data_IF_670607098605
#
_entry.id   IF_670607098605
#
_cell.length_a   1.000
_cell.length_b   1.000
_cell.length_c   1.000
_cell.angle_alpha   90.00
_cell.angle_beta   90.00
_cell.angle_gamma   90.00
#
_symmetry.space_group_name_H-M   'P 1'
#
loop_
_entity.id
_entity.type
_entity.pdbx_description
1 polymer ?
#
# COMPACT_ATOMS: atom_id res chain seq x y z
N UNK A 1 3.14 -47.22 20.26
CA UNK A 1 2.74 -45.95 18.70
C UNK A 1 2.89 -46.97 17.92
N UNK A 2 2.06 -47.15 16.96
CA UNK A 2 2.97 -47.99 15.84
C UNK A 2 2.72 -47.18 14.15
N UNK A 3 4.28 -47.24 13.45
CA UNK A 3 4.37 -46.52 12.29
C UNK A 3 3.46 -47.21 11.12
N UNK A 4 2.91 -46.48 10.60
CA UNK A 4 1.69 -46.49 9.29
C UNK A 4 3.00 -47.06 7.97
N UNK A 5 2.63 -48.65 7.74
CA UNK A 5 3.65 -49.34 6.57
C UNK A 5 3.82 -48.37 5.65
N UNK A 6 2.67 -47.56 5.12
CA UNK A 6 2.24 -46.68 3.88
C UNK A 6 3.66 -45.73 4.31
N UNK A 7 4.15 -45.66 5.09
CA UNK A 7 4.90 -44.20 5.54
C UNK A 7 6.74 -44.51 4.50
N UNK A 8 7.08 -45.80 4.62
CA UNK A 8 7.85 -46.29 4.23
C UNK A 8 8.14 -46.53 2.42
N UNK A 9 6.93 -46.72 2.06
CA UNK A 9 6.46 -46.84 0.46
C UNK A 9 6.33 -46.02 -0.16
N UNK A 10 5.35 -45.07 0.54
CA UNK A 10 4.47 -43.97 -0.05
C UNK A 10 4.12 -43.17 0.91
N UNK A 11 5.02 -42.24 1.44
CA UNK A 11 4.72 -41.12 2.37
C UNK A 11 3.80 -40.48 2.20
N UNK A 12 3.14 -39.67 3.20
CA UNK A 12 1.85 -38.94 2.55
C UNK A 12 2.48 -37.54 2.47
N UNK A 13 3.72 -37.25 2.39
CA UNK A 13 4.37 -36.09 1.69
C UNK A 13 5.38 -36.85 1.00
N UNK A 14 5.57 -36.11 -0.04
CA UNK A 14 6.76 -36.38 -1.12
C UNK A 14 8.23 -35.46 -0.82
N UNK A 15 9.50 -35.95 -0.71
CA UNK A 15 10.31 -34.90 -1.19
C UNK A 15 10.10 -33.84 -2.24
N UNK A 16 10.47 -32.56 -2.52
CA UNK A 16 10.47 -31.77 -3.75
C UNK A 16 11.82 -31.29 -3.90
N UNK A 17 12.02 -31.45 -5.32
CA UNK A 17 13.25 -30.58 -6.02
C UNK A 17 12.64 -29.19 -6.01
N UNK A 18 13.31 -28.10 -5.47
CA UNK A 18 13.11 -26.47 -6.11
C UNK A 18 13.97 -26.40 -7.00
N UNK A 19 13.56 -25.90 -8.29
CA UNK A 19 14.40 -25.28 -9.60
C UNK A 19 13.54 -24.04 -8.69
N UNK A 20 14.86 -23.30 -8.40
CA UNK A 20 15.00 -21.97 -8.35
C UNK A 20 15.01 -21.12 -9.51
N UNK A 21 15.53 -21.66 -10.27
CA UNK A 21 15.97 -20.91 -11.36
C UNK A 21 14.87 -19.99 -12.79
N UNK A 22 13.64 -20.79 -12.34
CA UNK A 22 12.68 -20.41 -12.68
C UNK A 22 11.54 -18.83 -12.44
N UNK A 23 12.21 -19.03 -11.28
CA UNK A 23 12.29 -17.33 -10.80
C UNK A 23 12.93 -16.02 -11.58
N UNK A 24 12.00 -15.27 -12.06
CA UNK A 24 13.13 -14.30 -12.94
C UNK A 24 12.05 -12.58 -12.49
N UNK A 25 12.57 -12.39 -11.12
CA UNK A 25 11.82 -11.59 -10.86
C UNK A 25 13.14 -10.55 -9.78
N UNK A 26 12.92 -9.40 -9.66
CA UNK A 26 14.08 -8.45 -9.13
C UNK A 26 13.78 -8.65 -7.61
N UNK A 27 14.34 -9.00 -6.88
CA UNK A 27 14.39 -8.91 -5.19
C UNK A 27 13.43 -8.43 -4.45
N UNK A 28 12.76 -9.10 -3.62
CA UNK A 28 11.72 -8.10 -3.30
C UNK A 28 12.15 -6.65 -2.26
N UNK A 29 11.92 -5.70 -2.32
CA UNK A 29 12.49 -4.61 -1.28
C UNK A 29 11.08 -4.10 -0.96
N UNK A 30 10.65 -3.40 0.74
CA UNK A 30 9.86 -2.23 0.61
C UNK A 30 9.85 -1.27 -0.35
N UNK A 31 10.58 -0.84 -0.70
CA UNK A 31 10.82 0.47 -1.70
C UNK A 31 10.19 -0.09 -3.27
N UNK A 32 10.47 -0.77 -3.69
CA UNK A 32 10.17 -0.86 -4.92
C UNK A 32 8.70 -1.52 -5.58
N UNK A 33 7.80 -1.51 -4.54
CA UNK A 33 6.72 -1.23 -5.58
C UNK A 33 6.29 -2.46 -5.91
N UNK A 34 6.43 -3.52 -6.06
CA UNK A 34 6.64 -4.75 -7.04
C UNK A 34 5.68 -5.75 -6.72
N UNK A 35 5.50 -5.94 -5.14
CA UNK A 35 5.06 -6.66 -4.55
C UNK A 35 3.92 -7.47 -4.66
N UNK A 36 3.34 -7.46 -5.38
CA UNK A 36 1.71 -7.79 -6.29
C UNK A 36 2.23 -8.78 -7.49
N UNK A 37 3.14 -8.17 -8.20
CA UNK A 37 3.79 -8.84 -9.48
C UNK A 37 5.16 -10.23 -9.03
N UNK A 38 5.95 -9.84 -8.15
CA UNK A 38 6.75 -10.64 -7.08
C UNK A 38 6.40 -11.60 -6.62
N UNK A 39 5.03 -11.62 -6.17
CA UNK A 39 4.16 -12.15 -5.30
C UNK A 39 3.52 -13.13 -6.49
N UNK A 40 3.05 -13.01 -7.39
CA UNK A 40 2.37 -14.04 -8.09
C UNK A 40 3.37 -14.47 -9.13
N UNK A 41 4.85 -14.47 -9.13
CA UNK A 41 5.56 -14.93 -9.97
C UNK A 41 5.96 -15.99 -8.98
N UNK A 42 6.59 -15.33 -7.05
CA UNK A 42 6.54 -16.17 -6.32
C UNK A 42 5.93 -17.67 -6.45
N UNK A 43 4.50 -17.42 -6.30
CA UNK A 43 3.53 -18.62 -6.19
C UNK A 43 3.93 -19.97 -7.53
N UNK A 44 3.25 -18.56 -8.98
CA UNK A 44 3.98 -20.16 -9.70
C UNK A 44 4.96 -20.23 -10.03
N UNK A 45 6.11 -19.85 -10.12
CA UNK A 45 7.46 -20.84 -9.49
C UNK A 45 7.09 -21.97 -8.47
N UNK A 46 6.59 -21.48 -7.44
CA UNK A 46 6.29 -22.90 -6.30
C UNK A 46 5.22 -23.91 -7.02
N UNK A 47 4.26 -23.59 -7.62
CA UNK A 47 3.15 -24.22 -8.32
C UNK A 47 3.99 -25.51 -9.37
N UNK A 48 5.50 -24.25 -10.44
CA UNK A 48 5.33 -25.10 -11.09
C UNK A 48 6.79 -26.76 -10.37
N UNK A 49 6.97 -26.27 -9.33
CA UNK A 49 7.66 -27.13 -8.40
C UNK A 49 7.17 -27.81 -7.54
N UNK A 50 5.92 -29.17 -8.14
CA UNK A 50 5.21 -29.93 -7.58
C UNK A 50 4.47 -29.45 -6.21
N UNK A 51 3.48 -28.06 -6.64
CA UNK A 51 2.79 -27.77 -6.04
C UNK A 51 2.50 -27.12 -5.06
N UNK A 52 4.33 -26.77 -4.40
CA UNK A 52 4.75 -26.11 -3.23
C UNK A 52 4.43 -25.21 -2.94
N UNK A 53 3.68 -24.31 -3.61
CA UNK A 53 2.96 -23.21 -2.89
C UNK A 53 1.59 -23.45 -1.82
N UNK A 54 1.39 -25.04 -1.65
CA UNK A 54 0.74 -25.75 -0.90
C UNK A 54 1.31 -25.44 0.72
N UNK A 55 2.44 -25.31 0.65
CA UNK A 55 3.31 -24.92 1.42
C UNK A 55 2.58 -23.45 2.52
N UNK A 56 2.79 -22.72 1.23
CA UNK A 56 2.63 -21.20 1.82
C UNK A 56 1.42 -20.96 2.29
N UNK A 57 -0.30 -21.77 1.77
CA UNK A 57 -1.25 -21.87 2.75
C UNK A 57 -1.67 -22.34 3.78
N UNK A 58 -0.83 -23.06 4.09
CA UNK A 58 -0.95 -24.85 4.81
C UNK A 58 -1.58 -25.59 4.28
N UNK A 59 -2.33 -25.91 3.23
CA UNK A 59 -2.88 -26.78 2.69
C UNK A 59 -2.05 -28.26 2.47
N UNK A 60 -0.33 -28.03 2.65
CA UNK A 60 0.00 -29.76 2.75
C UNK A 60 0.40 -29.33 4.82
N UNK A 61 -0.01 -30.01 5.28
CA UNK A 61 0.03 -30.06 7.17
C UNK A 61 1.32 -30.69 7.52
N UNK A 62 1.96 -30.35 8.32
CA UNK A 62 3.05 -31.19 8.79
C UNK A 62 2.72 -32.96 9.48
N UNK A 63 3.33 -33.97 9.06
CA UNK A 63 2.20 -35.06 9.33
C UNK A 63 2.89 -35.60 10.66
N UNK A 64 2.40 -36.32 11.40
CA UNK A 64 2.72 -36.64 12.67
C UNK A 64 3.99 -37.53 12.92
N UNK A 65 4.94 -37.00 13.26
CA UNK A 65 6.39 -37.29 13.37
C UNK A 65 6.24 -39.02 14.16
N UNK A 66 5.45 -39.33 14.84
CA UNK A 66 5.23 -41.17 15.00
C UNK A 66 4.51 -41.68 14.24
N UNK A 67 3.54 -41.62 13.72
CA UNK A 67 3.59 -42.37 12.99
C UNK A 67 3.46 -42.44 11.59
N UNK A 68 3.92 -41.27 10.66
CA UNK A 68 4.72 -41.10 9.40
C UNK A 68 5.85 -40.21 9.97
N UNK A 69 7.20 -40.59 10.35
CA UNK A 69 8.38 -40.25 10.27
C UNK A 69 8.93 -39.99 9.26
N UNK A 70 9.26 -40.61 7.88
CA UNK A 70 9.50 -40.29 6.59
C UNK A 70 8.91 -39.32 5.90
N UNK A 71 7.67 -38.98 6.08
CA UNK A 71 6.38 -38.18 5.75
C UNK A 71 6.98 -36.61 6.44
N UNK A 72 7.23 -37.19 7.56
CA UNK A 72 7.32 -35.69 8.82
C UNK A 72 9.06 -35.09 7.86
N UNK A 73 9.92 -36.05 8.40
CA UNK A 73 11.17 -35.81 7.46
C UNK A 73 10.94 -34.66 6.10
N UNK A 74 10.73 -35.73 4.89
CA UNK A 74 10.26 -34.84 3.71
C UNK A 74 9.85 -33.47 3.93
N UNK A 75 8.26 -33.29 4.79
CA UNK A 75 7.89 -31.74 5.07
C UNK A 75 8.71 -30.87 5.73
N UNK A 76 9.65 -31.49 6.69
CA UNK A 76 10.56 -30.33 7.31
C UNK A 76 11.76 -29.89 5.74
N UNK A 77 12.21 -30.67 5.27
CA UNK A 77 13.06 -30.49 4.08
C UNK A 77 12.59 -29.61 3.27
N UNK A 78 11.23 -29.98 2.55
CA UNK A 78 10.76 -29.54 1.66
C UNK A 78 10.44 -27.79 2.42
N UNK A 79 10.00 -27.71 3.67
CA UNK A 79 9.51 -26.42 4.68
C UNK A 79 10.61 -25.09 4.35
N UNK A 80 11.77 -26.01 4.75
CA UNK A 80 13.69 -25.23 4.78
C UNK A 80 13.79 -25.16 3.68
N UNK A 81 13.60 -25.67 2.48
CA UNK A 81 13.69 -25.45 0.97
C UNK A 81 13.23 -24.28 0.73
N UNK A 82 11.68 -24.09 1.33
CA UNK A 82 11.12 -23.02 0.54
C UNK A 82 11.49 -21.82 1.29
N UNK A 83 11.58 -21.75 2.27
CA UNK A 83 12.75 -20.82 3.36
C UNK A 83 13.74 -20.37 2.96
N UNK A 84 14.20 -21.40 2.66
CA UNK A 84 15.62 -20.57 2.32
C UNK A 84 15.62 -19.78 0.28
N UNK A 85 14.77 -20.75 -0.40
CA UNK A 85 14.50 -19.88 -1.49
C UNK A 85 13.86 -18.47 -1.34
N UNK A 86 12.52 -18.78 -0.12
CA UNK A 86 12.57 -17.51 -0.24
C UNK A 86 13.26 -16.22 0.61
N UNK A 87 14.43 -16.29 1.54
CA UNK A 87 15.28 -15.64 1.96
C UNK A 87 16.27 -14.89 0.79
N UNK A 88 16.24 -16.28 -0.14
CA UNK A 88 17.78 -15.62 -1.82
C UNK A 88 16.97 -14.72 -2.45
N UNK A 89 15.31 -14.83 -2.27
CA UNK A 89 14.82 -13.67 -3.20
C UNK A 89 13.76 -12.72 -3.00
N UNK A 90 14.37 -12.00 -1.53
CA UNK A 90 14.06 -11.02 -0.38
C UNK A 90 15.09 -10.06 -0.50
N UNK A 91 15.31 -8.77 -0.01
CA UNK A 91 16.70 -8.15 0.69
C UNK A 91 16.93 -8.56 2.02
N UNK A 92 17.79 -7.84 2.70
CA UNK A 92 18.10 -7.70 3.78
C UNK A 92 17.29 -7.38 4.76
N UNK A 93 16.59 -6.63 4.65
CA UNK A 93 14.74 -5.96 5.86
C UNK A 93 14.52 -6.72 5.68
N UNK A 94 13.73 -7.59 4.07
CA UNK A 94 13.21 -8.37 4.55
C UNK A 94 13.13 -9.46 5.19
N UNK A 95 14.77 -10.25 5.06
CA UNK A 95 15.13 -11.07 5.87
C UNK A 95 14.74 -11.15 7.35
N UNK A 96 15.26 -10.11 7.87
CA UNK A 96 14.82 -9.43 9.11
C UNK A 96 13.69 -10.34 9.71
N UNK A 97 12.29 -9.67 8.82
CA UNK A 97 11.25 -9.96 9.31
C UNK A 97 10.93 -11.37 8.88
N UNK A 98 11.30 -12.60 8.25
CA UNK A 98 10.71 -13.70 8.04
C UNK A 98 12.36 -14.54 9.39
N UNK A 99 12.88 -13.65 9.92
CA UNK A 99 14.09 -14.31 10.68
C UNK A 99 13.83 -15.82 11.90
N UNK A 100 12.71 -15.04 12.70
CA UNK A 100 11.96 -16.14 13.59
C UNK A 100 11.20 -17.30 13.00
N UNK A 101 10.68 -16.84 11.45
CA UNK A 101 9.89 -17.67 10.84
C UNK A 101 10.19 -19.56 11.16
N UNK A 102 9.48 -20.19 11.96
CA UNK A 102 9.60 -21.45 11.80
C UNK A 102 9.09 -22.45 10.37
N UNK A 103 7.83 -21.83 9.79
CA UNK A 103 7.71 -22.23 8.22
C UNK A 103 7.16 -21.36 7.21
N UNK A 104 7.34 -21.48 6.20
CA UNK A 104 7.14 -21.05 5.12
C UNK A 104 5.63 -20.70 4.84
N UNK A 105 4.92 -21.13 5.55
CA UNK A 105 3.18 -20.15 6.21
C UNK A 105 3.92 -18.94 6.66
N UNK A 106 4.47 -19.42 7.82
CA UNK A 106 4.37 -18.16 8.73
C UNK A 106 5.25 -17.15 7.86
N UNK A 107 6.70 -17.10 7.51
CA UNK A 107 6.92 -16.09 6.70
C UNK A 107 6.76 -15.79 5.56
N UNK A 108 5.78 -16.62 4.79
CA UNK A 108 5.14 -15.65 3.69
C UNK A 108 3.88 -14.93 4.31
N UNK A 109 2.69 -15.17 5.54
CA UNK A 109 2.46 -14.38 6.09
C UNK A 109 2.54 -12.94 6.32
N UNK A 110 4.06 -13.11 7.16
CA UNK A 110 4.57 -11.89 7.67
C UNK A 110 5.05 -10.91 6.19
N UNK A 111 5.09 -11.02 4.97
CA UNK A 111 5.87 -10.58 4.20
C UNK A 111 4.30 -10.26 3.40
N UNK A 112 3.46 -10.89 3.24
CA UNK A 112 2.27 -10.54 2.71
C UNK A 112 1.96 -9.58 3.47
N UNK A 113 1.64 -9.55 5.37
CA UNK A 113 0.93 -8.47 5.70
C UNK A 113 1.71 -6.82 5.92
N UNK A 114 3.19 -7.33 6.00
CA UNK A 114 3.76 -5.90 5.97
C UNK A 114 3.70 -5.40 4.33
N UNK A 115 3.55 -5.99 3.54
CA UNK A 115 3.70 -5.62 2.14
C UNK A 115 2.07 -5.23 1.91
N UNK A 116 0.83 -5.85 2.76
CA UNK A 116 0.06 -5.18 2.61
C UNK A 116 -0.74 -3.51 3.07
N UNK A 117 -0.04 -3.55 3.95
CA UNK A 117 0.02 -1.94 4.66
C UNK A 117 0.56 -0.71 3.89
N UNK A 118 2.00 -1.38 3.07
CA UNK A 118 2.25 -0.36 1.62
C UNK A 118 1.20 0.10 0.67
N UNK A 119 -0.15 -1.28 0.60
CA UNK A 119 -0.25 -1.02 -0.72
C UNK A 119 -1.59 0.53 -0.87
N UNK A 120 -2.58 0.63 0.02
CA UNK A 120 -3.55 2.18 -0.26
C UNK A 120 -2.56 3.45 -0.59
N UNK A 121 -1.80 3.57 0.52
CA UNK A 121 -1.16 4.77 0.77
C UNK A 121 -0.47 5.63 -0.43
N UNK A 122 0.78 4.34 -0.70
CA UNK A 122 2.18 4.90 -1.89
C UNK A 122 1.02 4.82 -3.12
N UNK A 123 -0.38 3.77 -3.07
CA UNK A 123 -1.08 4.00 -4.38
C UNK A 123 -1.80 5.03 -4.54
N UNK A 124 -2.34 6.02 -3.76
CA UNK A 124 -2.49 7.55 -3.86
C UNK A 124 -1.39 8.03 -4.17
N UNK A 125 -0.70 8.04 -3.67
CA UNK A 125 0.90 8.93 -4.25
C UNK A 125 1.21 8.93 -5.67
N UNK A 126 0.89 7.39 -6.19
CA UNK A 126 0.94 7.42 -7.58
C UNK A 126 0.27 7.67 -8.31
N UNK A 127 -0.97 7.84 -8.21
CA UNK A 127 -2.23 8.55 -8.39
C UNK A 127 -1.55 9.76 -8.29
N UNK A 128 -2.00 10.40 -7.78
CA UNK A 128 -2.10 11.58 -7.52
C UNK A 128 -0.62 12.17 -8.28
N UNK A 129 0.59 11.51 -8.79
CA UNK A 129 1.59 11.82 -9.57
C UNK A 129 0.71 11.55 -10.81
N UNK A 130 0.76 10.59 -11.38
CA UNK A 130 -0.09 10.42 -12.86
C UNK A 130 -0.94 11.64 -13.05
N UNK A 131 -2.21 12.07 -11.99
CA UNK A 131 -2.99 12.96 -12.27
C UNK A 131 -2.31 14.47 -12.43
N UNK A 132 -1.26 14.49 -11.80
CA UNK A 132 -0.48 15.40 -11.73
C UNK A 132 0.36 15.87 -13.27
N UNK A 133 1.02 14.58 -14.12
CA UNK A 133 1.36 14.72 -15.15
C UNK A 133 0.38 15.23 -16.10
N UNK A 134 1.06 16.40 -17.26
CA UNK A 134 0.79 16.91 -18.10
C UNK A 134 1.48 16.25 -19.65
N UNK A 135 0.87 16.74 -20.76
CA UNK A 135 1.34 16.93 -22.06
C UNK A 135 1.74 18.25 -22.27
N UNK A 136 2.74 18.40 -22.58
CA UNK A 136 3.25 19.86 -22.72
C UNK A 136 4.35 19.44 -24.00
N UNK A 137 4.48 20.97 -24.72
CA UNK A 137 5.11 20.79 -26.21
C UNK A 137 6.86 21.09 -25.66
N UNK A 138 7.47 20.93 -24.52
CA UNK A 138 8.87 20.64 -23.64
C UNK A 138 8.99 19.24 -24.00
N UNK A 139 8.44 18.45 -23.93
CA UNK A 139 9.18 17.40 -24.01
C UNK A 139 7.84 16.11 -24.96
N UNK A 140 8.75 15.53 -25.69
CA UNK A 140 8.40 14.35 -26.34
C UNK A 140 7.06 13.46 -25.88
N UNK A 141 5.89 13.49 -26.31
CA UNK A 141 4.65 13.07 -25.94
C UNK A 141 4.55 11.49 -25.51
N UNK A 142 5.49 11.10 -26.45
CA UNK A 142 5.82 9.73 -26.53
C UNK A 142 6.25 9.20 -25.33
N UNK A 143 7.36 10.55 -24.32
CA UNK A 143 8.15 9.94 -22.74
C UNK A 143 7.23 10.33 -21.97
N UNK A 144 6.05 11.41 -22.35
CA UNK A 144 5.22 11.12 -20.89
C UNK A 144 4.08 10.49 -21.43
N UNK A 145 3.81 9.88 -22.51
CA UNK A 145 3.05 8.50 -22.69
C UNK A 145 3.26 7.40 -21.45
N UNK A 146 5.32 7.04 -21.71
CA UNK A 146 5.51 6.24 -21.47
C UNK A 146 5.50 6.13 -19.96
N UNK A 147 5.58 7.42 -19.24
CA UNK A 147 5.90 7.96 -18.25
C UNK A 147 4.63 7.30 -17.06
N UNK A 148 3.07 7.28 -17.78
CA UNK A 148 1.92 7.23 -17.87
C UNK A 148 2.17 5.94 -17.54
N UNK A 149 2.26 5.51 -18.63
CA UNK A 149 2.03 3.60 -18.65
C UNK A 149 3.01 2.70 -17.52
N UNK A 150 3.80 3.52 -17.23
CA UNK A 150 4.58 2.89 -15.79
C UNK A 150 4.13 2.97 -14.77
N UNK A 151 3.51 4.69 -14.67
CA UNK A 151 2.60 4.62 -13.61
C UNK A 151 1.74 4.19 -13.07
N UNK A 152 0.63 3.80 -14.27
CA UNK A 152 -0.57 3.17 -14.60
C UNK A 152 0.01 1.52 -14.00
N UNK A 153 0.88 0.98 -14.42
CA UNK A 153 1.65 -0.49 -14.51
C UNK A 153 1.75 -0.37 -12.35
N UNK A 154 2.40 0.41 -12.00
CA UNK A 154 2.95 0.31 -10.71
C UNK A 154 1.43 0.21 -9.68
N UNK A 155 0.70 1.51 -10.50
CA UNK A 155 -0.21 1.44 -9.10
C UNK A 155 -1.53 0.49 -9.30
N UNK A 156 -1.66 -0.67 -10.83
CA UNK A 156 -2.49 -1.88 -10.54
C UNK A 156 -1.57 -2.56 -9.93
N UNK A 157 -0.59 -3.02 -10.02
CA UNK A 157 0.16 -3.66 -9.59
C UNK A 157 0.69 -3.95 -7.62
N UNK A 158 -0.22 -2.74 -7.17
CA UNK A 158 -0.80 -2.30 -5.47
C UNK A 158 -2.19 -2.96 -4.85
N UNK A 159 -2.70 -3.21 -6.28
CA UNK A 159 -3.96 -3.86 -5.57
C UNK A 159 -5.07 -2.97 -6.13
N UNK A 160 -6.43 -3.74 -5.98
CA UNK A 160 -7.84 -3.07 -6.23
C UNK A 160 -8.03 -1.66 -5.55
N UNK A 161 -8.14 -0.60 -6.32
CA UNK A 161 -8.56 0.44 -5.43
C UNK A 161 -10.17 0.26 -4.60
N UNK A 162 -10.61 0.37 -3.35
CA UNK A 162 -11.45 0.43 -3.04
C UNK A 162 -11.96 1.73 -3.28
N UNK A 163 -13.71 1.74 -3.09
CA UNK A 163 -14.58 2.90 -3.32
C UNK A 163 -14.19 4.12 -2.92
N UNK A 164 -14.33 3.76 -1.22
CA UNK A 164 -13.51 5.08 -0.37
C UNK A 164 -11.94 5.81 -0.85
N UNK A 165 -11.37 4.56 -1.17
CA UNK A 165 -9.71 4.91 -1.49
C UNK A 165 -9.97 6.26 -2.77
N UNK A 166 -10.77 5.50 -3.62
CA UNK A 166 -10.57 6.26 -4.79
C UNK A 166 -11.52 7.92 -4.64
N UNK A 167 -12.34 7.86 -3.68
CA UNK A 167 -13.08 9.06 -3.33
C UNK A 167 -12.08 9.68 -3.32
N UNK A 168 -11.24 9.66 -1.76
CA UNK A 168 -10.57 10.33 -1.19
C UNK A 168 -9.54 11.09 -2.04
N UNK A 169 -9.24 10.22 -3.26
CA UNK A 169 -8.44 10.65 -4.31
C UNK A 169 -8.70 12.05 -4.51
N UNK A 170 -9.90 11.49 -5.29
CA UNK A 170 -10.78 12.43 -6.37
C UNK A 170 -10.89 13.84 -5.64
N UNK A 171 -11.63 14.00 -4.24
CA UNK A 171 -10.97 15.14 -3.18
C UNK A 171 -9.94 16.26 -3.10
N UNK A 172 -9.30 14.97 -2.90
CA UNK A 172 -7.45 15.56 -3.12
C UNK A 172 -6.90 16.33 -3.87
N UNK A 173 -7.48 15.85 -5.18
CA UNK A 173 -6.93 15.87 -6.92
C UNK A 173 -8.35 17.20 -7.26
N UNK A 174 -9.11 17.57 -6.47
CA UNK A 174 -9.67 18.69 -6.61
C UNK A 174 -9.69 19.80 -6.07
N UNK A 175 -8.66 19.85 -4.95
CA UNK A 175 -8.63 20.85 -4.04
C UNK A 175 -7.66 21.45 -5.01
N UNK A 176 -6.69 20.83 -6.01
CA UNK A 176 -5.71 21.20 -6.62
C UNK A 176 -6.18 22.26 -7.18
N UNK A 177 -6.76 22.88 -7.72
CA UNK A 177 -7.86 24.06 -8.63
C UNK A 177 -7.95 24.99 -7.94
N UNK A 178 -8.04 24.88 -6.50
CA UNK A 178 -8.61 26.14 -5.43
C UNK A 178 -6.76 26.72 -4.38
N UNK A 179 -6.18 27.73 -5.03
CA UNK A 179 -5.35 28.47 -4.41
C UNK A 179 -5.34 28.37 -2.78
N UNK A 180 -6.49 29.53 -2.62
CA UNK A 180 -6.26 28.90 -0.75
C UNK A 180 -6.89 27.34 0.03
N UNK A 181 -7.17 26.56 -1.23
CA UNK A 181 -7.11 25.07 -0.35
C UNK A 181 -5.51 24.30 -0.47
N UNK A 182 -4.36 24.63 -0.66
CA UNK A 182 -3.26 24.47 -1.51
C UNK A 182 -2.98 23.88 0.37
N UNK A 183 -2.78 24.99 1.38
CA UNK A 183 -2.20 24.26 3.12
C UNK A 183 -3.26 23.02 3.16
N UNK A 184 -4.77 22.99 3.07
CA UNK A 184 -5.31 22.05 2.96
C UNK A 184 -5.28 20.69 2.51
N UNK A 185 -4.80 21.20 1.50
CA UNK A 185 -4.51 19.59 0.20
C UNK A 185 -3.11 19.20 1.01
N UNK A 186 -2.29 19.95 1.06
CA UNK A 186 -0.90 19.24 1.20
C UNK A 186 -1.07 18.64 2.69
N UNK A 187 -1.64 18.90 3.63
CA UNK A 187 -1.94 18.22 4.99
C UNK A 187 -2.78 17.17 4.78
N UNK A 188 -3.94 17.01 3.96
CA UNK A 188 -5.11 15.91 4.39
C UNK A 188 -3.79 15.18 3.18
N UNK A 189 -3.59 15.54 2.23
CA UNK A 189 -2.34 14.31 1.15
C UNK A 189 -1.44 13.52 2.46
N UNK A 190 -0.78 14.34 3.02
CA UNK A 190 0.23 13.95 4.48
C UNK A 190 -0.32 13.28 5.20
N UNK A 191 -1.48 13.84 6.09
CA UNK A 191 -2.01 12.88 6.80
C UNK A 191 -2.46 11.38 5.99
N UNK A 192 -3.18 11.78 4.87
CA UNK A 192 -3.52 10.05 4.25
C UNK A 192 -2.43 9.32 3.93
N UNK A 193 -1.41 10.04 3.67
CA UNK A 193 -0.15 9.15 3.62
C UNK A 193 0.56 8.22 4.38
N UNK A 194 -0.08 9.11 6.04
CA UNK A 194 0.49 8.62 7.11
C UNK A 194 -0.36 7.86 7.92
N UNK A 195 -1.40 7.22 6.99
CA UNK A 195 -2.67 6.27 7.66
C UNK A 195 -2.46 4.98 6.93
N UNK A 196 -3.02 3.75 7.81
CA UNK A 196 -3.36 2.72 7.36
C UNK A 196 -4.14 2.48 6.00
N UNK A 197 -5.04 3.19 5.80
CA UNK A 197 -5.55 3.34 4.48
C UNK A 197 -7.10 3.86 5.05
N UNK A 198 -8.35 3.63 4.25
CA UNK A 198 -9.36 3.92 4.75
C UNK A 198 -10.17 2.99 4.99
N UNK A 199 -9.27 1.35 4.98
CA UNK A 199 -10.68 0.54 6.38
C UNK A 199 -9.72 -0.36 7.32
N UNK A 200 -8.61 0.43 8.13
CA UNK A 200 -7.77 -0.93 8.40
C UNK A 200 -8.57 -1.84 9.16
N UNK A 201 -7.99 -2.74 9.71
CA UNK A 201 -8.59 -3.70 10.99
C UNK A 201 -8.63 -3.42 12.24
N UNK A 202 -9.08 -3.07 12.49
CA UNK A 202 -8.51 -2.35 14.46
C UNK A 202 -8.54 -3.39 15.27
N UNK A 203 -9.04 -4.80 14.57
CA UNK A 203 -9.51 -5.72 15.45
C UNK A 203 -7.80 -6.56 15.52
N UNK A 204 -7.19 -6.25 14.57
CA UNK A 204 -5.96 -6.89 14.40
C UNK A 204 -4.73 -6.22 14.81
N UNK A 205 -5.11 -4.86 14.54
CA UNK A 205 -4.29 -3.67 14.96
C UNK A 205 -4.66 -2.27 15.26
N UNK A 206 -5.21 -2.41 16.58
CA UNK A 206 -5.42 -1.40 17.15
C UNK A 206 -5.03 -0.24 17.28
N UNK A 207 -3.56 -0.11 16.93
CA UNK A 207 -2.86 1.38 16.46
C UNK A 207 -2.85 1.79 14.90
N UNK A 208 -3.64 1.23 14.34
CA UNK A 208 -3.74 1.64 12.80
C UNK A 208 -4.83 2.53 12.95
N UNK A 209 -4.14 3.88 11.73
CA UNK A 209 -4.54 5.03 12.12
C UNK A 209 -5.35 4.62 10.30
N UNK A 210 -7.01 4.86 10.83
CA UNK A 210 -7.75 4.82 9.80
C UNK A 210 -8.15 6.43 9.10
N UNK A 211 -8.17 6.90 7.92
CA UNK A 211 -7.98 7.99 7.20
C UNK A 211 -9.49 7.57 5.95
N UNK A 212 -10.08 8.58 6.59
CA UNK A 212 -11.53 8.89 5.12
C UNK A 212 -11.90 9.77 4.90
N UNK A 213 -13.39 9.65 3.84
CA UNK A 213 -13.39 10.96 3.26
C UNK A 213 -14.31 12.04 4.03
N UNK A 214 -14.71 10.90 6.00
CA UNK A 214 -15.01 12.04 6.52
C UNK A 214 -14.19 13.36 7.13
N UNK A 215 -12.84 12.41 7.02
CA UNK A 215 -11.85 13.54 7.88
C UNK A 215 -11.45 14.07 6.70
N UNK A 216 -11.34 14.17 4.95
CA UNK A 216 -11.20 15.37 3.85
C UNK A 216 -12.55 16.52 4.28
N UNK A 217 -13.63 16.12 4.90
CA UNK A 217 -14.68 17.09 4.49
C UNK A 217 -14.45 18.13 6.01
N UNK A 218 -14.11 17.43 7.19
CA UNK A 218 -13.75 18.16 8.23
C UNK A 218 -12.64 19.52 7.92
N UNK A 219 -11.77 18.44 7.42
CA UNK A 219 -10.40 19.61 6.99
C UNK A 219 -11.07 21.04 6.28
N UNK A 220 -11.82 20.31 4.81
CA UNK A 220 -12.64 21.21 3.87
C UNK A 220 -13.54 22.35 5.29
N UNK A 221 -13.92 21.83 5.91
CA UNK A 221 -15.25 22.45 6.67
C UNK A 221 -14.54 23.44 7.81
N UNK A 222 -13.30 23.44 8.58
CA UNK A 222 -12.16 24.11 8.68
C UNK A 222 -12.00 24.92 7.91
N UNK A 223 -11.39 25.07 6.60
CA UNK A 223 -11.02 25.32 6.19
C UNK A 223 -11.93 27.09 5.63
N UNK A 224 -13.12 26.14 5.56
CA UNK A 224 -14.20 26.88 4.95
C UNK A 224 -14.36 28.22 6.11
N UNK A 225 -14.11 27.68 7.52
CA UNK A 225 -14.67 28.45 8.54
C UNK A 225 -13.69 29.52 8.86
N UNK A 226 -12.57 29.50 8.33
CA UNK A 226 -11.39 30.14 8.17
C UNK A 226 -11.83 31.44 6.72
N UNK A 227 -12.50 31.10 6.17
CA UNK A 227 -12.34 32.28 4.74
C UNK A 227 -13.64 32.87 5.13
N UNK A 228 -14.72 32.32 5.76
CA UNK A 228 -15.80 32.80 5.88
C UNK A 228 -15.51 34.25 7.42
N UNK A 229 -14.62 33.70 7.73
CA UNK A 229 -14.60 34.34 9.33
C UNK A 229 -13.51 35.61 8.54
N UNK A 230 -12.82 35.86 8.10
CA UNK A 230 -12.33 36.48 7.35
C UNK A 230 -12.38 37.39 6.34
N UNK A 231 -13.62 37.14 5.57
CA UNK A 231 -14.78 37.86 4.85
C UNK A 231 -15.34 38.77 6.00
N UNK A 232 -15.96 38.05 6.98
CA UNK A 232 -16.91 39.14 8.22
C UNK A 232 -15.90 40.02 8.79
N UNK A 233 -14.43 39.85 8.85
CA UNK A 233 -13.43 40.38 9.43
C UNK A 233 -13.32 42.18 8.43
N UNK A 234 -13.07 41.42 7.53
CA UNK A 234 -13.25 42.68 6.17
C UNK A 234 -14.49 43.60 6.05
N UNK A 235 -15.75 43.25 6.40
CA UNK A 235 -16.34 43.60 5.96
C UNK A 235 -16.97 44.45 7.55
N UNK A 236 -16.68 44.35 8.07
CA UNK A 236 -17.05 45.00 9.70
C UNK A 236 -15.68 46.25 9.48
N UNK A 237 -14.29 46.00 9.07
CA UNK A 237 -13.37 46.90 9.15
C UNK A 237 -13.44 48.28 8.05
N UNK A 238 -14.46 47.64 6.94
CA UNK A 238 -14.96 48.77 5.61
C UNK A 238 -16.02 48.90 6.12
N UNK A 239 -17.04 48.88 7.29
CA UNK A 239 -17.83 49.56 7.82
C UNK A 239 -17.77 50.21 8.98
N UNK A 240 -16.49 50.32 9.57
CA UNK A 240 -16.37 51.02 10.52
C UNK A 240 -15.41 51.94 9.83
N UNK A 241 -15.26 52.27 8.44
CA UNK A 241 -14.31 53.22 8.09
C UNK A 241 -15.90 54.31 7.23
N UNK A 242 -16.28 54.88 8.03
CA UNK A 242 -16.88 56.03 7.75
C UNK A 242 -16.12 57.38 7.44
N UNK A 243 -16.46 58.06 5.91
CA UNK A 243 -15.66 59.51 5.85
C UNK A 243 -15.99 60.70 6.65
N UNK A 244 -14.62 61.18 6.62
CA UNK A 244 -14.23 62.43 7.26
C UNK A 244 -15.78 63.11 6.87
N UNK A 245 -16.33 64.16 7.77
CA UNK A 245 -17.73 65.01 6.80
C UNK A 245 -16.81 66.17 6.45
N UNK A 246 -16.53 66.54 4.92
CA UNK A 246 -15.82 67.27 4.53
C UNK A 246 -16.58 68.94 4.81
N UNK A 247 -16.27 69.62 5.89
CA UNK A 247 -16.89 71.04 6.08
C UNK A 247 -16.17 71.92 5.10
N UNK A 248 -17.25 72.47 4.44
CA UNK A 248 -16.79 73.59 3.25
C UNK A 248 -17.42 74.62 4.00
N UNK A 249 -16.29 75.77 3.86
CA UNK A 249 -16.51 77.34 4.53
C UNK A 249 -17.55 78.13 3.58
N UNK A 250 -18.57 78.53 3.78
CA UNK A 250 -19.89 79.32 3.46
C UNK A 250 -18.79 80.67 2.75
N UNK A 251 -18.97 80.82 1.66
CA UNK A 251 -18.50 82.42 1.37
C UNK A 251 -20.03 83.51 2.03
N UNK A 252 -19.67 84.76 2.54
CA UNK A 252 -20.45 85.58 2.40
C UNK A 252 -19.36 87.16 2.75
N UNK A 253 -19.47 87.09 1.26
CA UNK A 253 -19.72 89.26 1.12
C UNK A 253 -18.66 90.15 2.24
#
# INVERSE_FOLDING_TARGET
MTTLSSDTTRPSVSIITLNTSLFKHDTLSKDQNHFSSWKRQFVQTLRMNQGADGYLDGRILQPNKDEEPRAYSNWNANNGSILGFMGLVIDEAEQEIIEDAVTAQDAWKLLVQRHAQEGPVKQVQLIQEALGIRYSSSEKYSTTSSKLTTLNKRIWDMGSLTSELFLCIVMINSMSNVPDLRATRENVAQQFAQSDGTNPDLTKNPLAKKYDSSDIKRALDMAQGLVDSDSKATDIALSAQTPPKIRFPSSEV
#
